data_IF_405435457984
#
_entry.id   IF_405435457984
#
_cell.length_a   1.000
_cell.length_b   1.000
_cell.length_c   1.000
_cell.angle_alpha   90.00
_cell.angle_beta   90.00
_cell.angle_gamma   90.00
#
_symmetry.space_group_name_H-M   'P 1'
#
loop_
_entity.id
_entity.type
_entity.pdbx_description
1 polymer ?
#
# COMPACT_ATOMS: atom_id res chain seq x y z
N UNK A 1 -4.41 -10.84 -13.29
CA UNK A 1 -3.30 -10.33 -13.71
C UNK A 1 -2.35 -9.11 -11.89
N UNK A 2 -1.17 -8.80 -12.15
CA UNK A 2 -0.84 -7.81 -10.96
C UNK A 2 -2.04 -6.67 -10.98
N UNK A 3 -2.46 -6.12 -11.81
CA UNK A 3 -2.79 -4.43 -11.99
C UNK A 3 -4.08 -4.90 -11.38
N UNK A 4 -4.79 -6.17 -12.35
CA UNK A 4 -6.32 -6.85 -12.06
C UNK A 4 -6.45 -6.72 -10.24
N UNK A 5 -5.68 -7.52 -9.60
CA UNK A 5 -5.36 -7.44 -7.98
C UNK A 5 -5.61 -6.58 -7.56
N UNK A 6 -4.78 -5.39 -7.62
CA UNK A 6 -4.94 -4.29 -7.24
C UNK A 6 -5.83 -3.07 -7.14
N UNK A 7 -5.96 -3.35 -8.63
CA UNK A 7 -7.61 -2.40 -9.10
C UNK A 7 -8.73 -3.12 -8.34
N UNK A 8 -8.95 -4.12 -7.79
CA UNK A 8 -9.88 -4.73 -7.02
C UNK A 8 -9.54 -4.54 -5.65
N UNK A 9 -8.69 -4.43 -5.08
CA UNK A 9 -8.37 -4.50 -3.61
C UNK A 9 -8.75 -2.82 -3.79
N UNK A 10 -8.44 -1.89 -4.29
CA UNK A 10 -8.93 -0.50 -4.48
C UNK A 10 -10.11 -0.52 -4.10
N UNK A 11 -10.87 -1.13 -5.16
CA UNK A 11 -12.65 -1.04 -5.25
C UNK A 11 -13.21 -1.59 -3.31
N UNK A 12 -12.45 -2.83 -3.06
CA UNK A 12 -12.94 -3.02 -2.08
C UNK A 12 -13.01 -2.28 -0.63
N UNK A 13 -11.85 -1.88 -0.88
CA UNK A 13 -11.25 -0.58 0.43
C UNK A 13 -12.70 0.57 0.16
N UNK A 14 -13.14 0.83 -0.85
CA UNK A 14 -14.05 1.73 -1.05
C UNK A 14 -15.25 1.00 -0.54
N UNK A 15 -15.03 -0.13 -0.87
CA UNK A 15 -16.64 -0.71 -0.01
C UNK A 15 -16.51 -0.48 1.52
N UNK A 16 -15.40 -0.16 2.02
CA UNK A 16 -15.31 -0.56 3.22
C UNK A 16 -15.08 -2.18 3.41
N UNK A 17 -14.67 -2.82 2.72
CA UNK A 17 -14.33 -4.04 2.53
C UNK A 17 -12.58 -4.38 2.98
N UNK A 18 -12.58 -3.98 3.76
CA UNK A 18 -10.96 -3.83 4.12
C UNK A 18 -10.35 -4.96 4.22
N UNK A 19 -10.63 -6.49 5.12
CA UNK A 19 -10.22 -7.41 4.94
C UNK A 19 -9.86 -8.29 3.72
N UNK A 20 -10.74 -7.92 2.45
CA UNK A 20 -10.68 -8.44 0.94
C UNK A 20 -9.68 -7.29 0.52
N UNK A 21 -9.68 -6.59 0.77
CA UNK A 21 -8.56 -5.49 -0.26
C UNK A 21 -7.44 -5.60 0.64
N UNK A 22 -6.95 -6.27 2.04
CA UNK A 22 -5.63 -6.80 2.48
C UNK A 22 -4.98 -7.99 1.62
N UNK A 23 -6.32 -8.85 1.33
CA UNK A 23 -5.96 -10.35 1.40
C UNK A 23 -5.73 -10.06 -0.60
N UNK A 24 -6.22 -9.42 -1.19
CA UNK A 24 -5.78 -8.98 -2.56
C UNK A 24 -4.61 -8.33 -2.77
N UNK A 25 -4.39 -7.61 -1.74
CA UNK A 25 -2.70 -6.63 -2.00
C UNK A 25 -2.06 -7.78 -1.51
N UNK A 26 -1.97 -8.67 -0.48
CA UNK A 26 -0.96 -9.99 0.20
C UNK A 26 -0.38 -10.76 -1.57
N UNK A 27 -2.40 -10.87 -2.28
CA UNK A 27 -1.67 -11.55 -3.29
C UNK A 27 -1.14 -11.19 -4.79
N UNK A 28 -1.49 -9.73 -4.53
CA UNK A 28 -0.79 -8.83 -5.54
C UNK A 28 1.06 -9.16 -5.42
N UNK A 29 1.32 -9.09 -4.19
CA UNK A 29 2.71 -8.76 -3.16
C UNK A 29 3.23 -9.79 -3.68
N UNK A 30 2.43 -11.56 -3.44
CA UNK A 30 3.00 -12.68 -3.62
C UNK A 30 3.56 -13.14 -5.46
N UNK A 31 3.01 -12.09 -6.12
CA UNK A 31 3.58 -12.30 -7.62
C UNK A 31 4.64 -11.13 -7.83
N UNK A 32 4.69 -9.73 -6.95
CA UNK A 32 5.88 -8.46 -7.33
C UNK A 32 5.71 -8.34 -5.60
N UNK A 33 6.95 -8.96 -5.23
CA UNK A 33 7.01 -8.13 -3.81
C UNK A 33 7.14 -6.91 -3.32
N UNK A 34 7.92 -6.37 -4.65
CA UNK A 34 8.53 -5.33 -4.46
C UNK A 34 7.10 -3.86 -5.44
N UNK A 35 6.58 -3.90 -5.80
CA UNK A 35 5.06 -3.73 -6.44
C UNK A 35 4.81 -2.09 -5.63
N UNK A 36 5.35 -0.80 -5.84
CA UNK A 36 4.84 0.26 -5.51
C UNK A 36 3.82 0.43 -5.64
N UNK A 37 2.71 -0.17 -5.89
CA UNK A 37 0.84 0.19 -5.89
C UNK A 37 0.48 -0.53 -4.97
N UNK A 38 0.67 -1.62 -4.47
CA UNK A 38 0.06 -2.58 -3.62
C UNK A 38 0.50 -2.40 -2.49
N UNK A 39 2.43 -2.10 -2.48
CA UNK A 39 3.19 -1.67 -1.23
C UNK A 39 2.31 -0.84 -0.84
N UNK A 40 2.40 0.84 -1.34
CA UNK A 40 1.10 1.90 -1.00
C UNK A 40 0.24 1.48 -0.34
N UNK A 41 -0.90 0.58 -1.39
CA UNK A 41 -1.84 0.50 -0.98
C UNK A 41 -2.47 -0.05 0.43
N UNK A 42 -1.33 -1.34 1.15
CA UNK A 42 -1.18 -1.99 1.83
C UNK A 42 -1.19 -1.14 2.85
N UNK A 43 0.20 -0.20 2.70
CA UNK A 43 0.58 0.48 3.70
C UNK A 43 -0.33 1.41 4.49
N UNK A 44 -1.00 2.12 3.37
CA UNK A 44 -1.94 3.43 3.67
C UNK A 44 -3.08 2.61 4.08
N UNK A 45 -3.57 1.31 4.02
CA UNK A 45 -5.00 0.42 4.98
C UNK A 45 -4.46 0.29 6.30
N UNK A 46 -2.85 -0.45 6.23
CA UNK A 46 -2.33 -0.96 7.98
C UNK A 46 -2.25 0.75 8.71
N UNK A 47 -1.95 1.67 8.28
CA UNK A 47 -2.37 3.02 8.82
C UNK A 47 -3.39 3.24 9.04
N UNK A 48 -4.55 2.97 8.59
CA UNK A 48 -5.35 3.38 9.00
C UNK A 48 -6.71 2.13 10.22
N UNK A 49 -5.64 1.05 9.95
CA UNK A 49 -5.82 0.07 11.12
C UNK A 49 -5.17 0.54 11.89
N UNK A 50 -4.64 1.74 12.30
CA UNK A 50 -3.48 1.85 13.39
C UNK A 50 -2.11 0.53 13.64
N UNK A 51 -2.09 -0.35 12.81
CA UNK A 51 -1.35 -1.21 12.18
C UNK A 51 0.08 -0.50 11.86
N UNK A 52 0.80 0.65 12.86
CA UNK A 52 2.37 1.72 11.94
C UNK A 52 3.00 0.85 11.91
N UNK A 53 3.63 -0.11 12.55
CA UNK A 53 4.80 -0.82 12.05
C UNK A 53 4.99 -1.37 10.71
N UNK A 54 4.02 -2.34 10.37
CA UNK A 54 3.58 -2.96 9.07
C UNK A 54 3.61 -1.68 8.42
N UNK A 55 2.69 -0.63 8.06
CA UNK A 55 2.45 0.41 7.61
C UNK A 55 3.71 1.07 7.47
N UNK A 56 4.42 1.68 7.70
CA UNK A 56 5.70 1.93 8.01
C UNK A 56 6.80 0.78 6.97
N UNK A 57 6.93 0.01 7.32
CA UNK A 57 7.55 -1.08 5.73
C UNK A 57 7.40 -1.08 4.52
N UNK A 58 6.23 -1.16 4.71
CA UNK A 58 5.13 -1.29 2.93
C UNK A 58 5.11 0.08 2.83
N UNK A 59 4.80 1.27 3.40
CA UNK A 59 5.14 2.39 2.84
C UNK A 59 6.88 2.73 2.17
N UNK A 60 7.82 2.66 2.96
CA UNK A 60 9.08 2.78 2.59
C UNK A 60 9.37 1.62 1.46
N UNK A 61 8.92 0.88 1.40
CA UNK A 61 9.18 -0.24 -0.08
C UNK A 61 8.91 0.60 -1.13
N UNK A 62 7.11 0.88 -0.88
CA UNK A 62 7.19 2.14 -2.16
C UNK A 62 8.13 3.31 -2.42
N UNK A 63 8.06 3.61 -1.77
CA UNK A 63 9.73 4.90 -1.66
C UNK A 63 10.49 4.93 -2.24
N UNK A 64 10.78 3.11 -1.85
CA UNK A 64 12.23 2.27 -2.88
C UNK A 64 12.12 2.24 -3.95
N UNK A 65 10.48 1.90 -4.56
CA UNK A 65 10.64 1.24 -5.86
C UNK A 65 9.82 2.38 -6.36
N UNK A 66 8.93 3.37 -6.12
CA UNK A 66 8.11 3.79 -6.97
C UNK A 66 9.30 4.76 -7.98
N UNK A 67 8.75 5.34 -9.25
CA UNK A 67 9.27 6.26 -9.79
C UNK A 67 9.74 7.88 -9.21
N UNK A 68 10.56 8.32 -9.53
CA UNK A 68 11.17 9.88 -8.99
C UNK A 68 9.54 10.84 -8.87
N UNK A 69 9.22 10.69 -10.59
CA UNK A 69 7.80 11.42 -10.71
C UNK A 69 6.86 11.20 -9.83
N UNK A 70 6.33 9.54 -9.17
CA UNK A 70 5.52 9.54 -8.60
C UNK A 70 4.64 10.51 -7.39
N UNK A 71 3.89 11.39 -7.38
CA UNK A 71 3.22 12.26 -6.73
C UNK A 71 3.19 11.81 -5.00
N UNK A 72 2.74 10.76 -5.13
CA UNK A 72 2.57 10.26 -3.96
C UNK A 72 3.86 10.03 -2.83
N UNK A 73 4.78 10.10 -3.32
CA UNK A 73 6.00 10.14 -2.61
C UNK A 73 6.46 11.32 -1.83
N UNK A 74 5.73 12.26 -2.16
CA UNK A 74 5.88 13.27 -1.18
C UNK A 74 4.70 13.28 0.38
N UNK A 75 3.89 13.00 0.07
CA UNK A 75 2.97 12.40 0.94
C UNK A 75 3.12 11.37 2.01
N UNK A 76 3.62 10.67 1.02
CA UNK A 76 4.33 9.27 2.24
C UNK A 76 5.67 9.70 2.80
N UNK A 77 6.60 10.11 2.18
CA UNK A 77 7.28 10.69 2.86
C UNK A 77 6.80 11.64 4.46
N UNK A 78 6.09 12.12 3.99
CA UNK A 78 5.61 13.55 5.50
C UNK A 78 4.91 12.12 6.31
N UNK A 79 4.11 11.51 5.95
CA UNK A 79 3.34 10.56 6.62
C UNK A 79 3.95 9.71 7.25
N UNK A 80 5.59 9.09 6.95
CA UNK A 80 6.23 8.32 7.74
C UNK A 80 6.85 9.32 8.72
N UNK A 81 7.28 10.02 8.69
CA UNK A 81 7.52 11.22 9.56
C UNK A 81 6.76 11.82 11.19
N UNK A 82 5.49 11.26 10.67
CA UNK A 82 4.25 11.56 11.85
C UNK A 82 3.58 10.12 12.34
N UNK A 83 4.23 8.84 11.50
CA UNK A 83 3.76 7.32 12.35
C UNK A 83 4.60 7.67 14.01
N UNK A 84 3.76 6.96 14.44
CA UNK A 84 4.87 7.06 15.85
C UNK A 84 5.50 6.10 16.04
#
# INVERSE_FOLDING_TARGET
>A
DLKSLIGKAVSERRRANTEEAIRLLKEALKIDPENPDANYHLGMLLLEMGDFEPAKRHLNKFLKNASPADGRRKDVSALLETIP
#
